data_IF_310334782345
#
_entry.id   IF_310334782345
#
_cell.length_a   1.000
_cell.length_b   1.000
_cell.length_c   1.000
_cell.angle_alpha   90.00
_cell.angle_beta   90.00
_cell.angle_gamma   90.00
#
_symmetry.space_group_name_H-M   'P 1'
#
loop_
_entity.id
_entity.type
_entity.pdbx_description
1 polymer ?
#
# COMPACT_ATOMS: atom_id res chain seq x y z
N UNK A 1 19.02 -12.41 -8.39
CA UNK A 1 17.88 -12.31 -9.15
C UNK A 1 16.45 -12.93 -7.76
N UNK A 2 17.56 -11.84 -6.37
CA UNK A 2 16.24 -12.10 -5.71
C UNK A 2 15.19 -11.62 -5.23
N UNK A 3 14.22 -10.55 -5.80
CA UNK A 3 13.00 -9.84 -5.50
C UNK A 3 12.12 -9.47 -6.62
N UNK A 4 12.60 -10.60 -8.03
CA UNK A 4 12.30 -9.65 -9.39
C UNK A 4 9.95 -9.90 -9.09
N UNK A 5 9.95 -11.04 -8.44
CA UNK A 5 8.79 -11.61 -8.58
C UNK A 5 8.29 -10.44 -6.92
N UNK A 6 8.58 -10.14 -5.92
CA UNK A 6 7.72 -9.46 -5.33
C UNK A 6 7.94 -8.07 -6.14
N UNK A 7 8.33 -7.37 -6.34
CA UNK A 7 8.89 -6.24 -7.64
C UNK A 7 7.22 -6.23 -8.37
N UNK A 8 7.37 -7.26 -9.20
CA UNK A 8 6.27 -7.31 -10.13
C UNK A 8 5.21 -7.36 -9.13
N UNK A 9 4.82 -7.87 -8.45
CA UNK A 9 3.48 -8.33 -7.36
C UNK A 9 3.29 -6.58 -7.04
N UNK A 10 4.41 -5.80 -6.64
CA UNK A 10 3.80 -4.03 -6.06
C UNK A 10 3.61 -3.67 -7.17
N UNK A 11 4.42 -3.67 -8.73
CA UNK A 11 3.69 -3.13 -9.59
C UNK A 11 2.52 -3.32 -10.07
N UNK A 12 1.77 -4.56 -10.06
CA UNK A 12 0.21 -4.89 -10.02
C UNK A 12 -0.22 -4.58 -9.62
N UNK A 13 0.17 -4.50 -8.14
CA UNK A 13 -1.02 -3.81 -7.27
C UNK A 13 -1.48 -2.23 -7.03
N UNK A 14 0.26 -1.51 -7.70
CA UNK A 14 0.66 -0.01 -7.59
C UNK A 14 -0.57 0.16 -8.94
N UNK A 15 -0.44 -0.08 -9.96
CA UNK A 15 -1.73 0.04 -11.56
C UNK A 15 -3.08 -0.37 -10.69
N UNK A 16 -3.27 -1.54 -9.67
CA UNK A 16 -4.83 -1.56 -9.23
C UNK A 16 -5.23 0.02 -8.71
N UNK A 17 -4.54 0.07 -7.94
CA UNK A 17 -4.76 1.28 -6.54
C UNK A 17 -4.25 2.63 -7.36
N UNK A 18 -3.83 2.77 -8.23
CA UNK A 18 -3.56 4.29 -9.24
C UNK A 18 -4.64 4.37 -10.04
N UNK A 19 -5.47 3.31 -10.59
CA UNK A 19 -6.92 2.99 -10.93
C UNK A 19 -8.02 3.51 -10.62
N UNK A 20 -8.15 3.68 -8.92
CA UNK A 20 -8.85 3.89 -8.42
C UNK A 20 -9.23 5.60 -8.13
N UNK A 21 -10.64 5.81 -8.69
CA UNK A 21 -10.93 7.57 -8.54
C UNK A 21 -12.12 7.61 -7.19
N UNK A 22 -13.02 7.00 -7.15
CA UNK A 22 -14.12 7.70 -5.83
C UNK A 22 -14.28 6.37 -5.24
N UNK A 23 -14.28 6.90 -3.78
CA UNK A 23 -15.16 5.66 -2.95
C UNK A 23 -16.33 5.59 -3.18
N UNK A 24 -16.37 4.14 -3.81
CA UNK A 24 -17.02 3.21 -3.81
C UNK A 24 -17.23 1.55 -3.37
N UNK A 25 -18.21 0.77 -3.30
CA UNK A 25 -18.01 -0.88 -2.83
C UNK A 25 -17.41 -1.14 -3.65
N UNK A 26 -16.99 -1.46 -4.42
CA UNK A 26 -16.04 -1.95 -5.53
C UNK A 26 -14.43 -1.50 -4.97
N UNK A 27 -14.47 -0.37 -4.73
CA UNK A 27 -13.17 0.46 -4.95
C UNK A 27 -12.71 0.17 -3.34
N UNK A 28 -13.44 0.29 -2.65
CA UNK A 28 -13.11 -0.22 -0.89
C UNK A 28 -12.96 -1.65 -1.29
N UNK A 29 -13.07 -2.78 -1.77
CA UNK A 29 -12.82 -4.36 -1.75
C UNK A 29 -11.53 -4.60 -2.18
N UNK A 30 -11.23 -3.51 -3.46
CA UNK A 30 -9.84 -3.38 -4.17
C UNK A 30 -8.83 -2.64 -3.32
N UNK A 31 -9.21 -1.49 -2.61
CA UNK A 31 -7.77 -1.36 -1.81
C UNK A 31 -7.93 -1.76 -0.69
N UNK A 32 -8.71 -2.74 -0.27
CA UNK A 32 -8.51 -3.05 0.83
C UNK A 32 -7.89 -4.51 0.49
N UNK A 33 -7.79 -5.73 -0.48
CA UNK A 33 -6.97 -6.53 -0.90
C UNK A 33 -5.99 -6.01 -1.44
N UNK A 34 -5.66 -5.21 -1.71
CA UNK A 34 -4.25 -4.40 -2.34
C UNK A 34 -3.57 -4.43 -1.24
N UNK A 35 -4.25 -3.83 0.28
CA UNK A 35 -3.61 -3.59 1.06
C UNK A 35 -3.13 -4.40 1.92
N UNK A 36 -3.90 -5.68 2.26
CA UNK A 36 -3.42 -7.13 2.68
C UNK A 36 -2.23 -7.46 1.80
N UNK A 37 -2.35 -7.77 0.78
CA UNK A 37 -1.51 -8.25 -0.03
C UNK A 37 0.14 -7.03 0.68
N UNK A 38 0.16 -6.34 0.35
CA UNK A 38 1.09 -5.12 0.44
C UNK A 38 1.50 -5.64 1.87
N UNK A 39 1.04 -5.05 2.84
CA UNK A 39 0.97 -5.64 4.28
C UNK A 39 1.66 -6.68 4.68
N UNK A 40 1.32 -8.29 3.95
CA UNK A 40 1.40 -9.27 4.22
C UNK A 40 3.19 -9.29 3.80
N UNK A 41 3.53 -8.68 2.16
CA UNK A 41 4.59 -8.79 1.41
C UNK A 41 5.87 -8.04 2.21
N UNK A 42 5.58 -6.64 2.84
CA UNK A 42 6.34 -6.16 3.06
C UNK A 42 6.49 -6.57 4.82
N UNK A 43 6.16 -7.12 5.21
CA UNK A 43 6.47 -7.65 6.61
C UNK A 43 7.54 -8.90 6.11
N UNK A 44 6.99 -9.85 5.34
CA UNK A 44 8.30 -10.70 4.77
C UNK A 44 9.54 -9.74 4.32
N UNK A 45 9.24 -8.92 3.18
CA UNK A 45 10.62 -8.03 3.14
C UNK A 45 11.47 -7.32 4.35
N UNK A 46 10.68 -6.96 5.50
CA UNK A 46 11.41 -6.76 6.74
C UNK A 46 11.61 -7.96 7.14
N UNK A 47 11.64 -9.28 7.22
CA UNK A 47 12.28 -10.12 7.99
C UNK A 47 13.34 -10.66 7.16
N UNK A 48 13.08 -10.65 6.06
CA UNK A 48 14.61 -10.70 4.72
C UNK A 48 15.73 -9.73 4.96
N UNK A 49 15.37 -8.51 5.15
CA UNK A 49 16.27 -7.58 4.40
C UNK A 49 15.61 -6.48 6.02
N UNK A 50 15.94 -6.70 6.91
CA UNK A 50 15.30 -5.43 8.21
C UNK A 50 16.39 -4.05 7.89
N UNK A 51 17.24 -4.10 7.18
CA UNK A 51 17.76 -3.17 6.86
C UNK A 51 17.12 -2.03 5.69
N UNK A 52 16.67 -2.83 4.86
CA UNK A 52 15.96 -1.99 4.04
C UNK A 52 14.01 -1.64 4.06
N UNK A 53 13.41 -2.46 4.75
CA UNK A 53 12.50 -2.41 4.70
C UNK A 53 11.41 -2.00 5.85
N UNK A 54 12.24 -1.78 7.30
CA UNK A 54 11.81 -1.49 8.81
C UNK A 54 11.10 -0.22 8.40
N UNK A 55 11.68 0.71 7.50
CA UNK A 55 11.20 2.06 7.57
C UNK A 55 9.70 1.97 7.37
N UNK A 56 9.42 1.40 5.65
CA UNK A 56 8.42 1.02 5.03
C UNK A 56 7.31 -0.13 6.11
N UNK A 57 8.01 -0.45 6.84
CA UNK A 57 7.12 -1.43 7.58
C UNK A 57 6.38 -0.49 8.81
N UNK A 58 7.35 0.40 9.43
CA UNK A 58 7.22 0.99 10.81
C UNK A 58 6.06 2.23 10.46
N UNK A 59 6.61 2.83 9.34
CA UNK A 59 6.30 4.49 8.88
C UNK A 59 5.07 4.24 8.09
N UNK A 60 5.23 3.57 6.32
CA UNK A 60 4.34 3.84 5.43
C UNK A 60 3.19 2.97 5.73
N UNK A 61 3.23 1.81 6.24
CA UNK A 61 2.63 0.91 6.68
C UNK A 61 1.65 1.07 7.96
N UNK A 62 2.21 1.87 8.71
CA UNK A 62 1.58 2.21 9.54
C UNK A 62 0.57 3.72 9.67
N UNK A 63 0.79 4.57 8.68
CA UNK A 63 0.30 5.58 8.41
C UNK A 63 -1.19 5.10 7.25
N UNK A 64 -0.91 3.93 6.36
CA UNK A 64 -1.75 3.47 5.68
C UNK A 64 -2.80 2.79 6.77
N UNK A 65 -2.37 2.07 7.89
CA UNK A 65 -3.48 1.69 8.67
C UNK A 65 -3.84 2.51 9.47
N UNK A 66 -3.55 3.43 9.83
CA UNK A 66 -3.83 4.77 9.89
C UNK A 66 -5.25 5.33 9.28
N UNK A 67 -4.86 5.69 7.84
CA UNK A 67 -6.04 5.89 7.13
C UNK A 67 -7.11 4.88 6.74
N UNK A 68 -6.64 3.74 6.30
CA UNK A 68 -7.83 2.79 6.80
C UNK A 68 -8.68 2.66 7.89
N UNK A 69 -8.38 3.06 8.57
CA UNK A 69 -9.06 3.39 10.32
C UNK A 69 -9.98 4.15 10.18
N UNK A 70 -9.53 5.58 9.51
CA UNK A 70 -9.75 6.78 9.49
C UNK A 70 -11.20 6.31 8.75
N UNK A 71 -11.15 5.96 7.48
CA UNK A 71 -11.90 5.65 6.09
C UNK A 71 -13.19 4.83 7.08
N UNK A 72 -12.94 4.08 7.57
CA UNK A 72 -13.92 3.38 7.93
C UNK A 72 -14.88 3.88 9.07
N UNK A 73 -14.29 4.91 9.84
CA UNK A 73 -14.93 5.51 10.70
C UNK A 73 -15.31 6.73 10.09
N UNK A 74 -15.35 7.42 9.17
CA UNK A 74 -15.99 8.25 8.19
C UNK A 74 -16.88 8.50 8.33
N UNK A 75 -17.57 10.18 8.41
CA UNK A 75 -18.72 10.64 7.94
C UNK A 75 -18.93 10.74 6.51
N UNK A 76 -20.18 10.33 6.10
CA UNK A 76 -20.79 10.19 4.76
C UNK A 76 -19.43 11.77 3.38
N UNK A 77 -19.91 12.43 4.06
CA UNK A 77 -19.54 13.90 3.86
C UNK A 77 -17.45 13.44 3.26
N UNK A 78 -16.89 13.09 4.60
CA UNK A 78 -15.62 12.54 4.13
C UNK A 78 -14.95 11.66 3.76
N UNK A 79 -16.28 10.83 3.24
CA UNK A 79 -15.59 9.36 2.94
C UNK A 79 -14.74 9.26 1.64
N UNK A 80 -15.06 10.17 0.70
CA UNK A 80 -14.01 10.33 -0.67
C UNK A 80 -12.86 10.65 -0.03
N UNK A 81 -12.64 11.85 0.36
CA UNK A 81 -11.49 12.99 0.95
C UNK A 81 -10.58 11.63 1.68
N UNK A 82 -11.37 11.00 2.67
CA UNK A 82 -10.27 9.92 3.46
C UNK A 82 -10.14 8.45 2.44
N UNK A 83 -10.76 8.32 1.58
CA UNK A 83 -10.64 7.29 0.69
C UNK A 83 -9.56 7.64 -0.48
N UNK A 84 -9.35 9.04 -0.70
CA UNK A 84 -8.08 9.60 -1.83
C UNK A 84 -6.97 9.43 -1.06
N UNK A 85 -6.93 10.36 0.46
CA UNK A 85 -5.87 10.01 1.07
C UNK A 85 -5.27 8.78 1.51
N UNK A 86 -6.25 7.75 1.62
CA UNK A 86 -5.74 6.43 1.99
C UNK A 86 -5.18 5.41 0.88
N UNK A 87 -5.63 5.90 -0.27
CA UNK A 87 -5.35 5.46 -1.61
C UNK A 87 -3.86 6.12 -2.01
N UNK A 88 -3.59 7.64 -2.11
CA UNK A 88 -2.58 8.20 -2.26
C UNK A 88 -1.08 7.68 -1.36
N UNK A 89 -1.28 7.14 -0.10
CA UNK A 89 -0.71 6.98 0.81
C UNK A 89 0.11 5.20 0.29
N UNK A 90 -1.15 4.86 0.36
CA UNK A 90 -0.90 2.83 -0.01
C UNK A 90 -0.30 3.03 -1.57
N UNK A 91 -0.65 4.32 -2.26
CA UNK A 91 0.21 4.17 -3.93
C UNK A 91 1.67 4.55 -3.72
N UNK A 92 1.70 5.48 -2.62
CA UNK A 92 2.97 6.13 -2.11
C UNK A 92 3.74 5.21 -1.47
N UNK A 93 3.50 4.64 -0.83
CA UNK A 93 4.27 3.05 0.06
C UNK A 93 4.72 1.77 -0.96
N UNK A 94 3.45 1.61 -2.19
CA UNK A 94 3.77 0.67 -2.93
C UNK A 94 5.21 1.17 -3.94
N UNK A 95 4.97 2.16 -4.54
CA UNK A 95 6.47 2.70 -5.07
C UNK A 95 7.34 3.23 -4.01
N UNK A 96 7.65 3.74 -3.20
CA UNK A 96 8.68 3.33 -2.50
C UNK A 96 9.19 2.10 -2.32
N UNK A 97 8.03 1.10 -2.03
CA UNK A 97 8.87 -0.59 -1.98
C UNK A 97 9.63 -0.65 -3.37
N UNK A 98 8.98 -0.68 -4.38
CA UNK A 98 9.53 -0.95 -5.53
C UNK A 98 10.44 -0.16 -5.89
N UNK A 99 10.87 1.18 -5.57
CA UNK A 99 11.99 1.58 -6.05
C UNK A 99 13.06 0.99 -4.92
N UNK A 100 13.25 0.77 -3.62
CA UNK A 100 13.98 -0.37 -2.86
C UNK A 100 14.35 -0.95 -4.08
N UNK A 101 12.99 -1.95 -4.03
CA UNK A 101 13.92 -3.46 -4.60
C UNK A 101 14.53 -3.24 -6.20
N UNK A 102 14.07 -2.14 -6.90
CA UNK A 102 14.81 -2.07 -8.33
C UNK A 102 16.72 -1.78 -7.52
N UNK A 103 16.77 -0.96 -6.70
CA UNK A 103 17.94 -0.37 -6.04
C UNK A 103 19.11 -1.93 -5.79
N UNK A 104 18.25 -2.48 -5.57
CA UNK A 104 18.68 -4.09 -5.16
C UNK A 104 18.98 -5.06 -6.40
N UNK A 105 18.91 -4.72 -7.41
CA UNK A 105 19.09 -5.51 -8.70
C UNK A 105 20.18 -5.39 -9.28
#
# INVERSE_FOLDING_TARGET
>A
MGYAKERVKFEKLAEKVGGLTYYDEKSLVIITDVFDQYSHTIRILKNKKPELFTEQYKNELEQAKLLKRTLKVSEEADRQDNFVKYRDSLLAALNTAIATLKEMV
#
